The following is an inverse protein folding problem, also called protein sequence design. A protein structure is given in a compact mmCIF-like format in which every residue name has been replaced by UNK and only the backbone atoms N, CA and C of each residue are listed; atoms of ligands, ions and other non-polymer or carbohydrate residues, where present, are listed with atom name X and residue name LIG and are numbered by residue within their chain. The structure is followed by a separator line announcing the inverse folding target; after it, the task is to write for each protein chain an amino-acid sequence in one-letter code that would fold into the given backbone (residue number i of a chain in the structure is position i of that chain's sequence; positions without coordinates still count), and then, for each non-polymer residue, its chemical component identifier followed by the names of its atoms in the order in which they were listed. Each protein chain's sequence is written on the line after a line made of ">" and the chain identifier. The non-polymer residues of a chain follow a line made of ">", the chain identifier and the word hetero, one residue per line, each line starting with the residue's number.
data_IF_196741139875
#
_entry.id   IF_196741139875
#
_cell.length_a   1.000
_cell.length_b   1.000
_cell.length_c   1.000
_cell.angle_alpha   90.00
_cell.angle_beta   90.00
_cell.angle_gamma   90.00
#
_symmetry.space_group_name_H-M   'P 1'
#
loop_
_entity.id
_entity.type
_entity.pdbx_description
1 polymer ?
#
# COMPACT_ATOMS: atom_id res chain seq x y z
N UNK A 1 -3.31 39.52 -6.17
CA UNK A 1 -3.58 37.94 -6.63
C UNK A 1 -3.28 36.98 -7.38
N UNK A 2 -1.99 36.73 -7.06
CA UNK A 2 -1.20 36.14 -8.05
C UNK A 2 -2.00 34.93 -8.43
N UNK A 3 -2.73 34.51 -9.27
CA UNK A 3 -3.27 33.64 -10.28
C UNK A 3 -2.30 32.40 -10.52
N UNK A 4 -0.80 32.62 -10.32
CA UNK A 4 0.28 31.44 -10.77
C UNK A 4 0.68 30.71 -9.22
N UNK A 5 0.15 31.35 -8.09
CA UNK A 5 0.37 30.88 -7.02
C UNK A 5 -0.68 30.11 -6.09
N UNK A 6 -1.90 30.42 -7.05
CA UNK A 6 -2.68 29.46 -6.49
C UNK A 6 -2.98 28.02 -7.47
N UNK A 7 -2.80 28.47 -8.88
CA UNK A 7 -2.39 27.22 -9.59
C UNK A 7 -1.26 26.35 -9.42
N UNK A 8 0.22 26.66 -8.30
CA UNK A 8 0.93 25.73 -7.80
C UNK A 8 0.46 25.18 -6.56
N UNK A 9 -0.27 25.39 -6.02
CA UNK A 9 -0.56 25.17 -5.12
C UNK A 9 -1.54 23.80 -5.30
N UNK A 10 -2.37 24.05 -6.32
CA UNK A 10 -2.82 23.05 -6.99
C UNK A 10 -2.82 21.88 -7.21
N UNK A 11 -1.58 21.98 -7.91
CA UNK A 11 -0.53 21.14 -8.38
C UNK A 11 0.11 20.34 -7.37
N UNK A 12 0.85 20.97 -6.75
CA UNK A 12 1.76 20.34 -5.54
C UNK A 12 0.55 19.17 -4.76
N UNK A 13 -0.78 19.96 -4.49
CA UNK A 13 -1.67 18.88 -3.70
C UNK A 13 -2.10 17.91 -4.09
N UNK A 14 -2.21 18.10 -5.75
CA UNK A 14 -2.24 16.86 -6.75
C UNK A 14 -1.40 16.01 -6.48
N UNK A 15 0.14 16.08 -6.35
CA UNK A 15 1.09 15.44 -6.63
C UNK A 15 1.55 14.68 -4.97
N UNK A 16 1.19 15.53 -4.03
CA UNK A 16 0.80 14.93 -2.80
C UNK A 16 0.12 14.00 -2.66
N UNK A 17 -1.15 14.57 -3.14
CA UNK A 17 -2.23 12.95 -2.78
C UNK A 17 -1.63 11.82 -3.77
N UNK A 18 -1.20 12.09 -4.80
CA UNK A 18 -0.70 11.21 -5.60
C UNK A 18 0.67 10.12 -4.97
N UNK A 19 1.29 11.03 -4.18
CA UNK A 19 2.71 10.10 -3.62
C UNK A 19 1.99 9.06 -1.97
N UNK A 20 1.13 9.63 -1.28
CA UNK A 20 0.31 8.98 -0.21
C UNK A 20 -0.08 7.26 -1.00
N UNK A 21 -0.45 7.43 -2.68
CA UNK A 21 -1.14 6.18 -3.00
C UNK A 21 0.02 5.16 -2.83
N UNK A 22 1.37 5.78 -3.27
CA UNK A 22 2.44 4.49 -3.02
C UNK A 22 2.88 4.28 -1.77
N UNK A 23 2.47 4.71 -0.86
CA UNK A 23 3.46 4.53 0.61
C UNK A 23 2.80 3.67 1.49
N UNK A 24 3.33 2.65 2.04
CA UNK A 24 2.64 1.26 2.39
C UNK A 24 2.19 2.02 4.06
N UNK A 25 0.89 1.47 3.63
CA UNK A 25 -0.28 1.94 4.91
C UNK A 25 0.29 1.62 6.35
N UNK A 26 1.06 0.45 6.73
CA UNK A 26 1.78 -0.05 7.58
C UNK A 26 3.26 0.53 8.32
N UNK A 27 3.94 1.27 7.69
CA UNK A 27 5.53 1.96 7.67
C UNK A 27 4.88 3.18 7.23
N UNK A 28 4.49 3.63 6.45
CA UNK A 28 4.30 4.99 6.10
C UNK A 28 5.57 5.27 5.32
N UNK A 29 6.08 4.13 4.49
CA UNK A 29 7.23 4.58 3.70
C UNK A 29 7.00 4.26 2.22
N UNK A 30 7.37 4.61 1.18
CA UNK A 30 7.53 4.37 -0.08
C UNK A 30 7.02 2.14 -0.05
N UNK A 31 6.27 1.99 -1.28
CA UNK A 31 6.12 0.52 -0.95
C UNK A 31 7.75 0.09 -1.81
N UNK A 32 7.66 -0.88 -0.78
CA UNK A 32 9.12 -1.78 -1.33
C UNK A 32 8.69 -3.41 -1.45
N UNK A 33 9.01 -4.11 -2.68
CA UNK A 33 8.24 -5.03 -2.71
C UNK A 33 6.91 -5.57 -2.92
N UNK A 34 6.18 -4.51 -3.41
CA UNK A 34 4.42 -4.79 -3.79
C UNK A 34 3.50 -6.23 -3.37
N UNK A 35 2.96 -6.46 -2.05
CA UNK A 35 2.19 -7.37 -2.18
C UNK A 35 0.64 -6.91 -2.24
N UNK A 36 -0.07 -7.02 -3.40
CA UNK A 36 -1.31 -7.39 -3.00
C UNK A 36 -2.13 -8.28 -2.16
N UNK A 37 -3.19 -7.99 -1.57
CA UNK A 37 -3.98 -8.94 -0.57
C UNK A 37 -5.28 -9.02 -1.47
N UNK A 38 -5.80 -10.11 -1.02
CA UNK A 38 -7.53 -10.62 -1.72
C UNK A 38 -8.24 -9.53 -1.48
N UNK A 39 -8.24 -8.58 -0.71
CA UNK A 39 -9.11 -7.00 -0.76
C UNK A 39 -8.36 -6.14 -1.45
N UNK A 40 -7.54 -5.89 -2.21
CA UNK A 40 -6.91 -5.29 -3.34
C UNK A 40 -5.88 -3.93 -2.64
N UNK A 41 -5.89 -4.18 -1.47
CA UNK A 41 -4.91 -3.22 -0.53
C UNK A 41 -3.64 -3.80 -0.57
N UNK A 42 -2.94 -3.17 -0.84
CA UNK A 42 -1.15 -2.90 -1.27
C UNK A 42 -0.29 -2.66 -0.10
N UNK A 43 0.48 -3.33 -0.01
CA UNK A 43 1.71 -3.40 1.38
C UNK A 43 3.14 -3.90 1.33
N UNK A 44 3.93 -3.36 1.98
CA UNK A 44 5.28 -3.89 1.39
C UNK A 44 5.55 -5.30 1.94
N UNK A 45 5.74 -6.14 1.09
CA UNK A 45 5.90 -7.33 1.46
C UNK A 45 6.55 -7.61 3.26
N UNK A 46 7.60 -7.06 3.32
CA UNK A 46 8.08 -7.26 4.74
C UNK A 46 7.12 -6.91 5.82
N UNK A 47 6.08 -5.87 5.52
CA UNK A 47 5.50 -5.54 6.57
C UNK A 47 4.14 -6.52 6.61
N UNK A 48 3.51 -7.28 5.74
CA UNK A 48 2.99 -7.81 5.68
C UNK A 48 3.34 -9.08 6.12
N UNK A 49 4.43 -9.97 6.03
CA UNK A 49 5.28 -11.21 6.03
C UNK A 49 5.13 -11.12 7.71
N UNK A 50 5.50 -9.72 8.00
CA UNK A 50 5.69 -9.67 9.45
C UNK A 50 4.89 -9.75 10.37
N UNK A 51 3.04 -8.71 10.29
CA UNK A 51 2.02 -9.08 10.81
C UNK A 51 1.69 -10.54 10.28
N UNK A 52 1.74 -11.32 9.92
CA UNK A 52 1.30 -12.79 9.38
C UNK A 52 1.76 -13.22 10.57
N UNK A 53 3.18 -13.08 10.76
CA UNK A 53 4.35 -14.06 11.72
C UNK A 53 4.07 -13.68 13.16
N UNK A 54 3.92 -12.32 13.37
CA UNK A 54 3.39 -11.88 15.02
C UNK A 54 2.31 -12.56 15.65
N UNK A 55 1.17 -12.63 14.59
CA UNK A 55 0.07 -12.58 15.59
C UNK A 55 -0.01 -14.36 15.19
N UNK A 56 -0.62 -15.23 16.82
CA UNK A 56 -0.86 -16.78 16.57
C UNK A 56 -2.77 -16.25 16.05
N UNK A 57 -3.32 -16.30 15.29
CA UNK A 57 -4.56 -16.28 15.01
C UNK A 57 -4.80 -15.76 13.43
N UNK A 58 -6.06 -15.44 12.85
CA UNK A 58 -6.50 -14.99 11.89
C UNK A 58 -5.74 -13.53 11.46
N UNK A 59 -5.11 -13.16 10.63
CA UNK A 59 -4.98 -11.97 10.51
C UNK A 59 -5.68 -11.03 9.39
N UNK A 60 -5.77 -9.98 9.79
CA UNK A 60 -6.70 -8.86 9.08
C UNK A 60 -6.13 -7.63 8.14
N UNK A 61 -6.49 -7.09 7.31
CA UNK A 61 -5.93 -6.34 6.52
C UNK A 61 -6.06 -4.92 7.16
N UNK A 62 -5.02 -4.06 7.55
CA UNK A 62 -5.44 -3.19 8.35
C UNK A 62 -6.24 -1.88 7.86
N UNK A 63 -6.35 -2.08 6.61
CA UNK A 63 -7.52 -0.99 5.86
C UNK A 63 -8.83 -0.99 6.18
N UNK A 64 -9.27 -2.56 5.49
CA UNK A 64 -10.70 -2.86 5.58
C UNK A 64 -11.00 -4.08 6.39
N UNK A 65 -10.28 -4.62 7.09
CA UNK A 65 -10.51 -5.67 8.39
C UNK A 65 -10.65 -7.12 7.70
N UNK A 66 -10.76 -7.34 6.64
CA UNK A 66 -10.83 -8.45 5.97
C UNK A 66 -9.49 -9.36 6.26
N UNK A 67 -10.04 -10.76 6.13
CA UNK A 67 -9.55 -11.73 6.65
C UNK A 67 -7.77 -12.04 5.49
N UNK A 68 -6.60 -11.94 6.19
CA UNK A 68 -5.66 -12.41 5.30
C UNK A 68 -4.61 -13.78 5.52
N UNK A 69 -4.55 -14.57 4.74
CA UNK A 69 -3.81 -15.66 5.20
C UNK A 69 -2.28 -15.03 3.77
N UNK A 70 -1.39 -16.25 4.36
CA UNK A 70 0.18 -15.61 3.87
C UNK A 70 0.03 -16.60 2.05
N UNK A 71 -1.01 -16.97 2.40
CA UNK A 71 -1.28 -18.36 0.54
C UNK A 71 -2.12 -17.54 -0.46
N UNK A 72 -2.25 -16.01 -0.05
CA UNK A 72 -3.39 -14.95 -0.82
C UNK A 72 -2.67 -13.47 -1.27
N UNK A 73 -1.41 -13.58 -0.54
CA UNK A 73 -0.40 -12.42 -1.45
C UNK A 73 -0.02 -12.66 -2.23
N UNK A 74 -0.38 -11.90 -3.62
CA UNK A 74 -0.02 -12.09 -4.99
C UNK A 74 0.98 -11.10 -5.01
N UNK A 75 1.85 -11.13 -5.68
CA UNK A 75 2.86 -10.14 -5.94
C UNK A 75 2.80 -9.09 -7.40
N UNK A 76 2.82 -8.10 -6.96
CA UNK A 76 2.29 -6.75 -7.67
C UNK A 76 3.21 -7.07 -9.09
N UNK A 77 4.50 -7.48 -8.89
CA UNK A 77 5.54 -7.09 -9.57
C UNK A 77 6.08 -8.58 -11.22
N UNK A 78 5.09 -9.85 -10.60
CA UNK A 78 5.57 -11.06 -11.25
C UNK A 78 4.51 -10.96 -13.07
N UNK A 79 4.85 -9.78 -13.64
CA UNK A 79 4.64 -10.07 -15.03
C UNK A 79 5.63 -11.31 -15.96
N UNK A 80 5.02 -12.42 -15.50
CA UNK A 80 5.63 -13.52 -16.11
C UNK A 80 4.79 -14.73 -15.17
N UNK A 81 3.41 -14.89 -16.23
CA UNK A 81 3.12 -16.38 -16.16
C UNK A 81 4.09 -17.58 -16.90
N UNK A 82 4.64 -18.31 -15.91
CA UNK A 82 4.99 -19.90 -16.32
C UNK A 82 4.00 -20.86 -15.73
#
# INVERSE_FOLDING_TARGET
>A
MDLSADRVEEVQNVLNAMQKILECPICLELIKEPVSTKCDHIFCKFCMLKLLNQRKGPSQCPLCKNDITKRYLIWVVMGGWA
#
